data_IF_672917073682
#
_entry.id   IF_672917073682
#
_cell.length_a   1.000
_cell.length_b   1.000
_cell.length_c   1.000
_cell.angle_alpha   90.00
_cell.angle_beta   90.00
_cell.angle_gamma   90.00
#
_symmetry.space_group_name_H-M   'P 1'
#
loop_
_entity.id
_entity.type
_entity.pdbx_description
1 polymer ?
#
# COMPACT_ATOMS: atom_id res chain seq x y z
N UNK A 1 -7.09 -5.85 32.06
CA UNK A 1 -6.56 -4.81 31.67
C UNK A 1 -5.47 -5.24 30.43
N UNK A 2 -5.19 -6.81 30.45
CA UNK A 2 -3.77 -7.22 29.90
C UNK A 2 -4.23 -7.62 28.61
N UNK A 3 -5.86 -7.92 28.38
CA UNK A 3 -6.35 -8.41 27.84
C UNK A 3 -7.04 -7.78 26.25
N UNK A 4 -6.92 -6.16 26.54
CA UNK A 4 -7.18 -5.84 25.46
C UNK A 4 -5.93 -5.23 24.51
N UNK A 5 -4.89 -5.56 25.45
CA UNK A 5 -3.79 -5.39 24.64
C UNK A 5 -3.52 -6.74 23.77
N UNK A 6 -3.83 -8.11 24.51
CA UNK A 6 -3.47 -9.04 23.55
C UNK A 6 -4.32 -8.92 22.39
N UNK A 7 -5.98 -8.47 22.79
CA UNK A 7 -6.47 -8.52 21.65
C UNK A 7 -6.32 -7.28 20.20
N UNK A 8 -5.28 -6.61 20.55
CA UNK A 8 -4.59 -5.52 19.91
C UNK A 8 -3.79 -6.21 18.83
N UNK A 9 -2.64 -6.69 19.55
CA UNK A 9 -1.74 -7.65 19.22
C UNK A 9 -2.36 -8.52 17.90
N UNK A 10 -3.18 -9.46 18.80
CA UNK A 10 -3.75 -10.22 17.73
C UNK A 10 -4.34 -9.34 15.99
N UNK A 11 -5.19 -8.24 16.33
CA UNK A 11 -5.55 -7.69 15.41
C UNK A 11 -4.22 -6.92 14.12
N UNK A 12 -3.11 -7.06 14.87
CA UNK A 12 -1.64 -6.12 14.30
C UNK A 12 -1.32 -7.12 13.60
N UNK A 13 -1.30 -8.65 14.09
CA UNK A 13 -0.31 -9.87 13.54
C UNK A 13 -1.38 -10.15 12.62
N UNK A 14 -2.34 -10.31 12.43
CA UNK A 14 -3.50 -10.55 11.59
C UNK A 14 -3.61 -9.28 10.83
N UNK A 15 -3.45 -8.33 10.82
CA UNK A 15 -3.30 -6.90 9.62
C UNK A 15 -2.69 -7.21 8.83
N UNK A 16 -0.93 -7.19 9.24
CA UNK A 16 0.27 -7.76 9.07
C UNK A 16 0.45 -8.71 7.97
N UNK A 17 -0.33 -10.01 8.78
CA UNK A 17 -0.27 -10.86 7.92
C UNK A 17 -1.09 -11.28 6.55
N UNK A 18 -2.03 -10.63 6.64
CA UNK A 18 -3.06 -10.06 5.43
C UNK A 18 -2.06 -8.95 4.23
N UNK A 19 -1.43 -8.02 4.87
CA UNK A 19 -0.47 -7.39 3.96
C UNK A 19 0.82 -8.01 3.59
N UNK A 20 0.82 -8.82 4.20
CA UNK A 20 2.33 -9.35 3.97
C UNK A 20 1.58 -10.43 2.66
N UNK A 21 0.15 -11.25 2.88
CA UNK A 21 0.04 -12.10 2.17
C UNK A 21 -0.41 -11.70 0.69
N UNK A 22 -0.90 -10.90 0.89
CA UNK A 22 -1.43 -9.48 -0.15
C UNK A 22 -0.76 -9.83 -1.48
N UNK A 23 0.77 -10.18 -1.15
CA UNK A 23 1.63 -9.84 -2.77
C UNK A 23 1.73 -11.37 -3.25
N UNK A 24 1.59 -12.31 -2.31
CA UNK A 24 1.47 -13.68 -2.58
C UNK A 24 0.32 -14.22 -3.02
N UNK A 25 -1.52 -13.35 -2.29
CA UNK A 25 -2.57 -13.56 -2.75
C UNK A 25 -2.49 -13.35 -4.32
N UNK A 26 -2.03 -12.37 -5.01
CA UNK A 26 -2.23 -12.03 -6.45
C UNK A 26 -2.62 -13.58 -7.12
N UNK A 27 -1.12 -14.11 -7.20
CA UNK A 27 -0.80 -15.52 -8.16
C UNK A 27 -1.81 -16.41 -7.33
N UNK A 28 -2.20 -16.39 -6.31
CA UNK A 28 -3.22 -17.43 -5.69
C UNK A 28 -4.79 -16.94 -6.23
N UNK A 29 -5.12 -16.42 -5.83
CA UNK A 29 -6.51 -15.35 -6.03
C UNK A 29 -6.36 -15.47 -7.41
N UNK A 30 -5.86 -15.05 -8.42
CA UNK A 30 -6.24 -15.68 -9.66
C UNK A 30 -6.41 -16.96 -10.36
N UNK A 31 -6.22 -17.87 -9.57
CA UNK A 31 -6.56 -19.29 -9.68
C UNK A 31 -8.09 -19.37 -9.26
N UNK A 32 -8.49 -18.76 -8.27
CA UNK A 32 -9.55 -19.17 -7.86
C UNK A 32 -10.61 -17.79 -8.32
N UNK A 33 -10.10 -17.13 -9.17
CA UNK A 33 -10.72 -16.02 -9.73
C UNK A 33 -11.74 -16.75 -10.84
N UNK A 34 -13.12 -16.25 -10.66
CA UNK A 34 -13.72 -16.73 -12.33
C UNK A 34 -13.36 -16.63 -13.30
N UNK A 35 -12.31 -16.11 -13.77
CA UNK A 35 -11.07 -15.63 -14.91
C UNK A 35 -10.48 -16.76 -15.01
N UNK A 36 -10.66 -17.75 -14.55
CA UNK A 36 -9.67 -19.57 -15.05
C UNK A 36 -10.57 -20.02 -15.82
N UNK A 37 -12.19 -19.87 -15.93
CA UNK A 37 -11.99 -20.46 -17.31
C UNK A 37 -11.92 -19.60 -18.59
N UNK A 38 -12.32 -18.07 -18.35
CA UNK A 38 -11.60 -17.13 -19.42
C UNK A 38 -10.41 -17.44 -19.78
N UNK A 39 -9.07 -17.58 -18.65
CA UNK A 39 -7.88 -17.48 -18.77
C UNK A 39 -7.36 -18.99 -19.49
N UNK A 40 -8.28 -20.38 -19.79
CA UNK A 40 -8.51 -21.03 -20.38
C UNK A 40 -8.65 -20.69 -22.15
N UNK A 41 -9.69 -20.32 -21.97
CA UNK A 41 -10.06 -19.49 -23.23
C UNK A 41 -9.43 -18.93 -23.97
N UNK A 42 -8.68 -17.81 -22.97
CA UNK A 42 -7.43 -17.07 -24.02
C UNK A 42 -6.14 -17.85 -24.19
N UNK A 43 -5.56 -19.23 -23.34
CA UNK A 43 -4.57 -19.58 -23.75
C UNK A 43 -4.79 -20.52 -24.65
N UNK A 44 -5.78 -20.91 -25.15
CA UNK A 44 -6.10 -22.31 -26.20
C UNK A 44 -5.97 -20.89 -27.71
N UNK A 45 -7.19 -19.66 -27.36
CA UNK A 45 -6.87 -18.76 -28.65
C UNK A 45 -5.28 -18.60 -28.96
N UNK A 46 -4.58 -17.96 -28.01
CA UNK A 46 -3.06 -17.57 -28.15
C UNK A 46 -2.80 -18.21 -29.03
N UNK A 47 -2.71 -20.02 -28.38
CA UNK A 47 -2.51 -21.94 -29.45
C UNK A 47 -2.69 -21.63 -30.65
N UNK A 48 -4.01 -21.07 -31.12
CA UNK A 48 -4.86 -21.16 -32.25
C UNK A 48 -3.85 -20.16 -33.17
N UNK A 49 -4.18 -19.21 -32.21
CA UNK A 49 -3.06 -17.74 -33.37
C UNK A 49 -1.80 -17.94 -33.35
N UNK A 50 -0.84 -19.00 -32.59
CA UNK A 50 0.34 -19.22 -32.84
C UNK A 50 0.56 -20.13 -34.24
N UNK A 51 -0.17 -21.38 -34.45
CA UNK A 51 -0.26 -22.69 -35.16
C UNK A 51 -1.27 -22.03 -36.41
N UNK A 52 -1.74 -20.82 -36.47
CA UNK A 52 -2.34 -20.38 -37.88
C UNK A 52 -1.14 -19.70 -38.62
N UNK A 53 -0.40 -18.83 -37.53
CA UNK A 53 0.59 -17.84 -38.05
C UNK A 53 2.03 -18.74 -38.51
N UNK A 54 2.07 -19.79 -38.11
CA UNK A 54 2.89 -20.90 -38.54
C UNK A 54 2.59 -21.23 -39.86
N UNK A 55 1.45 -21.75 -39.75
CA UNK A 55 0.67 -22.46 -41.85
C UNK A 55 0.97 -20.97 -41.92
N UNK A 56 0.55 -19.94 -42.12
CA UNK A 56 0.26 -18.93 -42.96
C UNK A 56 1.80 -18.36 -43.35
N UNK A 57 3.23 -18.40 -42.67
CA UNK A 57 4.42 -18.63 -42.53
C UNK A 57 4.56 -19.59 -43.80
N UNK A 58 4.30 -20.80 -43.56
CA UNK A 58 4.58 -21.95 -44.75
C UNK A 58 4.08 -21.59 -45.51
N UNK A 59 3.32 -20.80 -46.63
CA UNK A 59 2.41 -20.63 -47.37
C UNK A 59 2.83 -19.49 -47.85
N UNK A 60 3.31 -19.70 -49.64
CA UNK A 60 3.78 -18.73 -50.43
C UNK A 60 2.50 -17.53 -50.84
N UNK A 61 3.06 -16.58 -50.01
CA UNK A 61 1.87 -15.32 -50.38
C UNK A 61 1.60 -15.30 -51.95
N UNK A 62 2.29 -15.97 -53.16
CA UNK A 62 2.31 -15.20 -54.21
C UNK A 62 1.16 -16.50 -54.60
N UNK A 63 1.49 -17.67 -54.74
CA UNK A 63 1.21 -18.53 -55.23
C UNK A 63 -0.79 -19.12 -54.72
N UNK A 64 -0.54 -19.12 -53.58
CA UNK A 64 -1.70 -18.88 -52.91
C UNK A 64 -2.32 -17.88 -51.71
N UNK A 65 -2.75 -16.99 -52.95
CA UNK A 65 -3.09 -15.65 -52.16
C UNK A 65 -4.12 -15.75 -51.35
N UNK A 66 -4.87 -16.37 -51.98
CA UNK A 66 -7.15 -16.54 -51.64
C UNK A 66 -6.49 -17.09 -50.19
N UNK A 67 -5.84 -18.50 -49.84
CA UNK A 67 -5.83 -18.93 -48.88
C UNK A 67 -5.18 -17.95 -47.71
N UNK A 68 -4.47 -17.32 -48.06
CA UNK A 68 -3.08 -16.24 -47.11
C UNK A 68 -4.00 -14.82 -46.84
N UNK A 69 -4.88 -14.74 -47.45
CA UNK A 69 -5.70 -13.27 -47.38
C UNK A 69 -6.62 -14.41 -46.00
N UNK A 70 -7.32 -15.20 -46.60
CA UNK A 70 -7.97 -15.42 -45.42
C UNK A 70 -7.81 -15.98 -44.32
N UNK A 71 -6.30 -16.50 -44.10
CA UNK A 71 -5.61 -17.05 -43.16
C UNK A 71 -5.20 -15.59 -42.12
N UNK A 72 -4.93 -14.35 -42.66
CA UNK A 72 -4.91 -13.24 -42.32
C UNK A 72 -6.06 -12.29 -41.62
N UNK A 73 -7.85 -12.70 -42.36
CA UNK A 73 -8.04 -12.07 -41.59
C UNK A 73 -8.81 -13.01 -40.38
N UNK A 74 -8.77 -14.25 -40.67
CA UNK A 74 -8.63 -15.26 -39.57
C UNK A 74 -7.88 -14.87 -38.00
N UNK A 75 -6.17 -14.40 -38.78
CA UNK A 75 -5.43 -13.81 -37.38
C UNK A 75 -5.99 -12.53 -36.76
N UNK A 76 -6.35 -11.74 -37.56
CA UNK A 76 -7.09 -10.49 -37.57
C UNK A 76 -8.03 -10.52 -36.03
N UNK A 77 -9.09 -11.76 -36.43
CA UNK A 77 -10.12 -12.39 -35.74
C UNK A 77 -9.69 -12.54 -34.43
N UNK A 78 -8.84 -13.41 -34.55
CA UNK A 78 -7.83 -13.96 -33.45
C UNK A 78 -7.14 -12.48 -32.32
N UNK A 79 -6.40 -12.17 -33.28
CA UNK A 79 -6.07 -11.14 -32.23
C UNK A 79 -6.70 -10.19 -31.53
N UNK A 80 -8.31 -9.67 -32.06
CA UNK A 80 -9.34 -9.27 -31.58
C UNK A 80 -9.77 -9.84 -30.47
N UNK A 81 -9.65 -11.17 -30.36
CA UNK A 81 -11.01 -11.91 -29.59
C UNK A 81 -9.74 -12.17 -28.32
N UNK A 82 -8.53 -12.26 -28.33
CA UNK A 82 -7.43 -12.48 -27.58
C UNK A 82 -7.35 -10.85 -26.62
N UNK A 83 -7.91 -9.68 -27.70
CA UNK A 83 -7.24 -8.65 -26.39
C UNK A 83 -8.84 -8.78 -25.96
N UNK A 84 -9.91 -8.80 -26.59
CA UNK A 84 -11.63 -8.58 -25.73
C UNK A 84 -11.23 -9.38 -24.38
N UNK A 85 -10.98 -10.47 -25.18
CA UNK A 85 -10.22 -11.70 -23.17
C UNK A 85 -9.81 -11.22 -22.38
N UNK A 86 -8.42 -10.73 -22.95
CA UNK A 86 -7.22 -10.11 -21.87
C UNK A 86 -8.26 -9.01 -21.17
N UNK A 87 -8.79 -8.22 -21.46
CA UNK A 87 -9.79 -6.56 -20.99
C UNK A 87 -10.52 -7.19 -20.21
N UNK A 88 -11.06 -8.37 -20.17
CA UNK A 88 -12.43 -8.84 -19.69
C UNK A 88 -11.47 -9.43 -18.61
N UNK A 89 -10.37 -10.56 -18.57
CA UNK A 89 -10.20 -11.10 -17.81
C UNK A 89 -9.23 -9.80 -16.71
N UNK A 90 -8.98 -8.72 -17.34
CA UNK A 90 -8.36 -7.83 -16.39
C UNK A 90 -9.36 -7.32 -15.66
N UNK A 91 -10.27 -6.65 -16.36
CA UNK A 91 -11.81 -6.41 -15.32
C UNK A 91 -12.66 -7.12 -14.47
N UNK A 92 -12.42 -8.27 -14.81
CA UNK A 92 -12.76 -9.48 -13.34
C UNK A 92 -12.25 -9.95 -12.12
N UNK A 93 -10.74 -9.42 -12.60
CA UNK A 93 -9.96 -9.58 -11.73
C UNK A 93 -10.00 -8.20 -11.22
N UNK A 94 -9.94 -6.99 -11.47
CA UNK A 94 -10.39 -5.62 -11.05
C UNK A 94 -11.43 -5.58 -10.39
N UNK A 95 -12.22 -6.12 -10.77
CA UNK A 95 -13.41 -6.71 -9.62
C UNK A 95 -14.01 -7.02 -8.48
N UNK A 96 -12.88 -8.53 -9.23
CA UNK A 96 -13.11 -9.14 -7.54
C UNK A 96 -11.77 -8.96 -6.62
N UNK A 97 -10.61 -8.20 -6.92
CA UNK A 97 -9.87 -7.89 -6.10
C UNK A 97 -10.49 -6.56 -5.31
N UNK A 98 -11.31 -5.27 -5.90
CA UNK A 98 -12.22 -4.65 -5.43
C UNK A 98 -13.40 -5.03 -4.29
N UNK A 99 -13.88 -6.06 -4.69
CA UNK A 99 -14.59 -6.72 -3.67
C UNK A 99 -13.67 -7.36 -2.43
N UNK A 100 -12.42 -7.99 -2.60
CA UNK A 100 -11.53 -8.49 -1.41
C UNK A 100 -11.54 -7.09 -0.68
N UNK A 101 -10.70 -6.02 -1.11
CA UNK A 101 -10.49 -5.00 -0.94
C UNK A 101 -11.75 -4.13 0.34
N UNK A 102 -13.09 -4.38 -0.70
CA UNK A 102 -14.25 -3.77 0.51
C UNK A 102 -14.52 -4.73 1.58
N UNK A 103 -13.96 -6.10 1.70
CA UNK A 103 -14.39 -7.16 2.72
C UNK A 103 -13.49 -6.89 3.70
N UNK A 104 -12.10 -6.55 3.07
CA UNK A 104 -10.69 -6.34 3.98
C UNK A 104 -10.80 -5.46 4.85
N UNK A 105 -11.67 -4.48 4.21
CA UNK A 105 -11.92 -2.91 5.22
C UNK A 105 -13.11 -3.27 5.77
N UNK A 106 -14.20 -3.90 5.50
CA UNK A 106 -15.21 -3.78 6.31
C UNK A 106 -15.26 -4.95 7.65
N UNK A 107 -14.54 -6.40 7.26
CA UNK A 107 -14.32 -7.22 8.03
C UNK A 107 -13.26 -6.95 9.26
N UNK A 108 -11.80 -6.12 9.30
CA UNK A 108 -10.13 -6.23 9.86
C UNK A 108 -10.58 -4.78 10.05
N UNK A 109 -10.09 -3.49 8.55
CA UNK A 109 -9.93 -2.57 9.18
C UNK A 109 -11.00 -1.49 10.26
N UNK A 110 -12.52 -1.83 10.04
CA UNK A 110 -13.85 -1.05 10.76
C UNK A 110 -13.44 -1.46 12.08
N UNK A 111 -13.53 -3.06 11.76
CA UNK A 111 -13.68 -3.55 13.44
C UNK A 111 -12.54 -2.93 14.70
N UNK A 112 -11.29 -3.17 14.03
CA UNK A 112 -9.72 -2.49 14.51
C UNK A 112 -9.69 -1.30 14.71
N UNK A 113 -11.05 -0.11 13.94
CA UNK A 113 -11.04 0.79 14.17
C UNK A 113 -11.74 1.56 15.40
N UNK A 114 -12.95 0.67 15.46
CA UNK A 114 -13.97 0.54 16.48
C UNK A 114 -13.38 0.09 17.95
N UNK A 115 -12.26 -0.79 17.65
CA UNK A 115 -12.06 -1.50 19.01
C UNK A 115 -10.88 -0.19 19.45
N UNK A 116 -9.91 0.41 18.60
CA UNK A 116 -9.18 1.34 18.59
C UNK A 116 -9.79 2.32 19.46
N UNK A 117 -10.80 3.20 18.67
CA UNK A 117 -11.61 4.27 19.47
C UNK A 117 -12.31 3.69 21.20
N UNK A 118 -12.78 3.20 21.14
CA UNK A 118 -13.20 1.92 22.33
C UNK A 118 -12.84 1.99 23.37
N UNK A 119 -11.47 1.11 23.09
CA UNK A 119 -10.50 0.88 24.14
C UNK A 119 -8.75 1.78 23.97
N UNK A 120 -8.86 2.89 23.41
CA UNK A 120 -7.44 3.09 22.94
C UNK A 120 -7.50 3.92 23.90
N UNK A 121 -8.16 4.82 24.90
CA UNK A 121 -8.29 5.52 26.31
C UNK A 121 -7.94 4.93 27.10
N UNK A 122 -8.10 3.42 27.21
CA UNK A 122 -7.15 2.67 28.15
C UNK A 122 -5.70 2.85 28.44
N UNK A 123 -5.25 3.13 30.10
CA UNK A 123 -3.96 3.04 30.17
C UNK A 123 -3.12 1.71 30.08
N UNK A 124 -2.39 1.55 29.62
CA UNK A 124 -1.42 0.33 29.15
C UNK A 124 -0.35 0.02 29.87
N UNK A 125 0.34 1.80 29.96
CA UNK A 125 1.64 1.54 31.08
C UNK A 125 1.67 2.89 32.22
N UNK A 126 1.49 3.04 33.15
CA UNK A 126 1.76 4.07 34.14
C UNK A 126 2.93 4.64 34.41
N UNK A 127 3.41 6.18 33.88
CA UNK A 127 4.57 6.47 33.89
C UNK A 127 5.18 6.70 35.73
N UNK A 128 6.37 6.66 35.85
CA UNK A 128 6.63 7.02 37.09
C UNK A 128 6.68 8.44 37.58
N UNK A 129 6.02 8.95 38.64
CA UNK A 129 6.00 10.16 39.09
C UNK A 129 7.00 11.50 38.70
N UNK A 130 8.21 10.79 38.78
CA UNK A 130 9.45 10.82 38.33
C UNK A 130 9.76 11.40 37.04
N UNK A 131 9.41 10.67 35.83
CA UNK A 131 8.87 11.18 34.66
C UNK A 131 8.29 11.94 34.08
N UNK A 132 7.22 12.71 34.78
CA UNK A 132 6.37 13.67 34.70
C UNK A 132 7.15 15.03 34.45
N UNK A 133 8.51 15.35 34.89
CA UNK A 133 8.74 16.61 34.69
C UNK A 133 9.83 16.39 33.20
N UNK A 134 10.01 15.16 32.63
CA UNK A 134 10.92 15.27 31.94
C UNK A 134 10.14 15.51 30.24
N UNK A 135 8.77 15.73 30.71
CA UNK A 135 8.33 16.08 29.28
C UNK A 135 7.11 16.76 29.20
N UNK A 136 7.51 17.62 28.46
CA UNK A 136 6.40 19.00 28.27
C UNK A 136 4.99 18.36 28.74
N UNK A 137 4.11 18.93 28.88
CA UNK A 137 2.73 18.82 29.23
C UNK A 137 1.74 18.43 28.17
N UNK A 138 2.01 18.58 27.30
CA UNK A 138 1.33 18.43 25.88
C UNK A 138 1.77 17.01 25.31
N UNK A 139 3.02 15.96 25.20
CA UNK A 139 3.70 14.94 24.97
C UNK A 139 2.87 14.43 26.02
N UNK A 140 2.88 14.66 27.19
CA UNK A 140 1.87 13.44 28.20
C UNK A 140 0.08 13.69 27.87
N UNK A 141 0.04 15.13 27.38
CA UNK A 141 -1.03 14.78 27.30
C UNK A 141 -1.72 13.87 25.88
N UNK A 142 -1.19 13.92 24.84
CA UNK A 142 -0.84 13.20 23.70
C UNK A 142 -1.09 11.75 24.09
N UNK A 143 0.29 11.44 25.26
CA UNK A 143 0.39 9.63 25.57
C UNK A 143 -1.18 9.41 26.02
N UNK A 144 -1.53 9.66 27.26
CA UNK A 144 -2.39 9.51 27.92
C UNK A 144 -3.76 9.45 27.06
N UNK A 145 -4.00 10.81 26.52
CA UNK A 145 -6.16 10.59 25.61
C UNK A 145 -5.39 10.30 23.93
N UNK A 146 -4.45 10.35 23.51
CA UNK A 146 -4.01 10.07 22.05
C UNK A 146 -3.85 11.61 21.26
N UNK A 147 -3.87 11.66 20.21
CA UNK A 147 -3.91 12.79 19.02
C UNK A 147 -4.93 13.50 19.35
N UNK A 148 -6.16 12.83 19.56
CA UNK A 148 -7.24 13.35 20.08
C UNK A 148 -7.28 14.97 21.17
N UNK A 149 -5.94 14.57 22.02
CA UNK A 149 -5.72 15.65 22.68
C UNK A 149 -5.04 17.17 21.89
N UNK A 150 -4.76 16.89 21.20
CA UNK A 150 -3.79 17.66 20.16
C UNK A 150 -5.28 18.80 19.73
N UNK A 151 -5.85 17.92 18.72
CA UNK A 151 -7.28 18.37 18.08
C UNK A 151 -7.90 19.54 19.19
N UNK A 152 -8.14 18.56 20.98
CA UNK A 152 -9.00 19.34 21.77
C UNK A 152 -8.20 20.31 22.18
N UNK A 153 -6.97 20.26 22.38
CA UNK A 153 -5.81 21.24 22.97
C UNK A 153 -6.90 23.06 22.66
N UNK A 154 -6.88 23.53 21.74
CA UNK A 154 -7.20 24.69 21.49
C UNK A 154 -8.59 25.47 22.06
N UNK A 155 -9.69 23.97 21.40
CA UNK A 155 -10.79 24.08 22.17
C UNK A 155 -11.11 24.12 23.44
N UNK A 156 -9.87 23.34 24.14
CA UNK A 156 -10.32 23.29 25.69
C UNK A 156 -9.79 24.72 26.31
N UNK A 157 -9.00 25.55 25.38
CA UNK A 157 -8.62 26.87 26.12
C UNK A 157 -9.03 27.76 25.55
N UNK A 158 -9.83 27.68 24.75
CA UNK A 158 -11.09 28.67 24.60
C UNK A 158 -12.30 28.42 25.59
N UNK A 159 -12.72 27.18 25.63
CA UNK A 159 -14.00 26.66 26.95
C UNK A 159 -13.31 26.90 27.91
N UNK A 160 -12.29 27.14 28.60
CA UNK A 160 -11.25 27.26 29.80
C UNK A 160 -11.88 29.31 30.23
N UNK A 161 -11.33 29.50 29.07
CA UNK A 161 -11.76 31.17 28.98
C UNK A 161 -13.03 31.57 28.82
N UNK A 162 -13.59 30.79 28.55
CA UNK A 162 -15.38 30.91 28.44
C UNK A 162 -15.77 31.17 29.74
N UNK A 163 -15.13 29.85 30.31
CA UNK A 163 -15.64 29.11 32.06
C UNK A 163 -15.35 30.50 33.03
N UNK A 164 -14.05 30.97 32.63
CA UNK A 164 -13.47 32.31 33.38
C UNK A 164 -14.14 33.38 33.08
N UNK A 165 -15.23 33.41 32.04
CA UNK A 165 -15.61 34.30 31.39
C UNK A 165 -17.39 34.52 32.29
N UNK A 166 -17.48 33.33 32.76
CA UNK A 166 -19.22 32.78 33.12
C UNK A 166 -19.22 32.94 35.10
N UNK A 167 -18.29 32.76 35.06
CA UNK A 167 -17.70 32.70 36.69
C UNK A 167 -17.85 31.51 37.57
N UNK A 168 -18.29 30.46 36.57
CA UNK A 168 -18.51 28.79 37.04
C UNK A 168 -17.12 28.26 37.27
N UNK A 169 -16.46 28.75 38.21
CA UNK A 169 -14.84 28.50 38.71
C UNK A 169 -15.17 26.32 38.91
N UNK A 170 -15.06 25.53 38.09
CA UNK A 170 -15.28 24.48 38.51
C UNK A 170 -14.64 23.51 37.21
N UNK A 171 -13.45 23.58 36.76
CA UNK A 171 -13.18 22.63 35.93
C UNK A 171 -11.74 22.43 35.92
N UNK A 172 -11.09 22.64 37.23
CA UNK A 172 -8.83 22.41 37.08
C UNK A 172 -8.78 20.99 37.41
N UNK A 173 -9.98 20.33 37.56
CA UNK A 173 -9.54 18.53 38.07
C UNK A 173 -9.54 17.38 36.89
N UNK A 174 -9.49 18.29 35.66
CA UNK A 174 -9.30 17.16 34.40
C UNK A 174 -7.58 16.76 33.98
N UNK A 175 -6.66 18.02 34.33
CA UNK A 175 -5.24 17.60 34.53
C UNK A 175 -4.58 17.10 34.68
N UNK A 176 -4.27 16.54 36.51
CA UNK A 176 -3.15 16.15 36.88
C UNK A 176 -3.41 14.58 36.83
N UNK A 177 -4.45 14.03 36.64
CA UNK A 177 -4.14 12.33 37.08
C UNK A 177 -4.50 11.60 35.93
N UNK A 178 -4.51 12.54 34.58
CA UNK A 178 -4.86 11.75 33.31
C UNK A 178 -3.28 11.90 32.86
N UNK A 179 -1.97 12.36 33.11
CA UNK A 179 -1.07 12.67 32.15
C UNK A 179 -0.40 11.62 32.22
N UNK A 180 -0.29 10.87 33.61
CA UNK A 180 0.76 9.94 33.90
C UNK A 180 0.92 8.69 33.27
N UNK A 181 0.07 8.56 32.30
CA UNK A 181 0.21 6.80 31.12
C UNK A 181 0.03 7.20 29.90
N UNK A 182 0.37 6.21 29.93
CA UNK A 182 0.44 5.15 28.15
C UNK A 182 -0.50 4.74 27.27
N UNK A 183 -1.70 5.27 27.04
CA UNK A 183 -2.65 5.10 26.54
C UNK A 183 -2.46 3.60 25.73
N UNK A 184 -3.56 3.08 25.55
CA UNK A 184 -3.38 1.64 24.50
C UNK A 184 -3.57 2.14 22.83
N UNK A 185 -3.90 3.33 22.63
CA UNK A 185 -4.03 3.80 21.02
C UNK A 185 -2.88 3.95 20.72
N UNK A 186 -2.02 4.78 21.11
CA UNK A 186 -0.30 5.68 21.45
C UNK A 186 0.04 4.37 21.32
N UNK A 187 0.34 3.48 21.98
CA UNK A 187 1.31 2.17 22.59
C UNK A 187 0.89 1.13 20.73
N UNK A 188 -0.39 1.15 20.63
CA UNK A 188 -0.80 0.25 19.25
C UNK A 188 0.27 1.27 18.29
N UNK A 189 0.05 2.20 18.37
CA UNK A 189 0.26 3.41 16.69
C UNK A 189 1.66 3.31 16.92
N UNK A 190 2.77 3.47 18.02
CA UNK A 190 3.79 3.43 18.12
C UNK A 190 4.76 1.90 17.90
N UNK A 191 3.96 1.06 18.32
CA UNK A 191 4.06 -0.93 18.02
C UNK A 191 4.21 -0.70 16.69
N UNK A 192 3.03 -0.21 15.44
CA UNK A 192 3.02 -0.34 14.29
C UNK A 192 4.01 0.59 13.55
N UNK A 193 4.25 1.46 13.98
CA UNK A 193 5.23 2.28 13.40
C UNK A 193 6.92 1.49 13.55
N UNK A 194 7.23 0.93 14.52
CA UNK A 194 8.08 0.21 14.88
C UNK A 194 8.17 -1.01 13.83
N UNK A 195 7.29 -1.55 13.75
CA UNK A 195 7.16 -2.46 12.73
C UNK A 195 7.73 -2.47 11.80
N UNK A 196 6.36 -1.26 10.80
CA UNK A 196 6.88 -0.28 9.50
C UNK A 196 8.07 -0.04 9.23
N UNK A 197 8.89 0.66 10.62
CA UNK A 197 10.25 0.67 10.22
C UNK A 197 10.87 -0.73 9.81
N UNK A 198 10.61 -1.10 10.87
CA UNK A 198 12.29 -2.91 10.77
C UNK A 198 11.54 -3.46 9.16
N UNK A 199 10.15 -3.49 9.23
CA UNK A 199 9.75 -3.71 7.38
C UNK A 199 10.46 -3.21 6.18
N UNK A 200 10.56 -1.91 6.45
CA UNK A 200 11.14 -0.78 5.32
C UNK A 200 12.78 -1.04 5.71
N UNK A 201 13.21 -1.08 6.58
CA UNK A 201 15.04 -1.28 6.54
C UNK A 201 15.31 -3.22 6.18
N UNK A 202 14.72 -3.95 6.47
CA UNK A 202 14.58 -5.85 5.97
C UNK A 202 14.29 -5.14 4.22
N UNK A 203 13.31 -4.15 3.92
CA UNK A 203 13.25 -4.40 2.35
C UNK A 203 14.73 -3.81 1.94
N UNK A 204 15.02 -2.66 2.15
CA UNK A 204 15.78 -1.56 1.84
C UNK A 204 17.42 -2.23 1.66
N UNK A 205 17.45 -3.17 2.91
CA UNK A 205 18.71 -4.09 2.57
C UNK A 205 18.99 -5.01 2.06
N UNK A 206 17.77 -5.96 1.93
CA UNK A 206 17.87 -6.75 0.74
C UNK A 206 16.85 -7.15 0.14
N UNK A 207 16.00 -6.31 -0.37
CA UNK A 207 14.85 -6.32 -1.30
C UNK A 207 15.69 -5.08 -2.64
N UNK A 208 15.95 -4.24 -2.37
CA UNK A 208 15.97 -3.12 -3.27
C UNK A 208 17.35 -3.41 -3.97
N UNK A 209 17.71 -3.64 -5.39
CA UNK A 209 18.68 -3.52 -5.92
C UNK A 209 19.86 -2.51 -5.62
N UNK A 210 21.21 -2.61 -6.11
CA UNK A 210 22.17 -1.88 -4.89
C UNK A 210 21.93 -0.33 -6.18
N UNK A 211 21.62 0.65 -5.69
CA UNK A 211 21.28 1.31 -6.27
C UNK A 211 22.60 2.00 -7.67
N UNK A 212 22.72 1.88 -8.86
CA UNK A 212 23.73 1.98 -9.19
C UNK A 212 24.19 3.20 -9.50
N UNK A 213 25.41 3.42 -8.75
CA UNK A 213 25.57 4.98 -8.82
C UNK A 213 25.35 5.89 -10.02
N UNK A 214 24.94 6.74 -10.03
CA UNK A 214 24.79 7.81 -11.37
C UNK A 214 26.20 7.34 -11.98
N UNK A 215 25.61 7.13 -13.60
CA UNK A 215 26.57 6.92 -14.19
C UNK A 215 27.26 8.60 -14.37
N UNK A 216 28.74 8.96 -13.76
CA UNK A 216 29.33 9.69 -14.12
C UNK A 216 29.26 10.59 -15.37
N UNK A 217 28.69 11.70 -15.57
CA UNK A 217 28.65 12.29 -16.83
C UNK A 217 29.33 12.88 -17.43
N UNK A 218 31.16 12.11 -17.21
CA UNK A 218 32.11 12.64 -17.69
C UNK A 218 32.29 11.75 -18.94
N UNK A 219 31.38 11.01 -19.24
CA UNK A 219 32.19 10.22 -20.70
C UNK A 219 31.22 11.33 -22.03
N UNK A 220 29.91 12.19 -21.88
CA UNK A 220 29.21 12.78 -22.66
C UNK A 220 29.82 13.84 -23.06
N UNK A 221 30.64 14.57 -22.50
CA UNK A 221 31.60 16.15 -22.39
C UNK A 221 32.74 15.81 -23.23
N UNK A 222 33.30 14.60 -22.99
CA UNK A 222 34.99 14.32 -23.66
C UNK A 222 34.38 13.73 -24.96
N UNK A 223 33.67 13.48 -25.44
CA UNK A 223 32.81 12.82 -26.29
C UNK A 223 32.43 13.81 -27.29
N UNK A 224 32.14 15.13 -27.03
CA UNK A 224 31.69 15.87 -27.65
C UNK A 224 32.85 16.97 -27.58
N UNK A 225 34.02 17.20 -26.82
CA UNK A 225 35.34 17.66 -27.23
C UNK A 225 35.72 16.69 -28.68
N UNK A 226 35.98 15.80 -28.73
CA UNK A 226 36.89 15.04 -29.52
C UNK A 226 36.16 15.18 -30.92
N UNK A 227 34.77 15.27 -30.84
CA UNK A 227 34.00 14.98 -32.14
C UNK A 227 34.07 16.52 -32.63
N UNK A 228 34.57 17.72 -31.97
CA UNK A 228 34.49 18.99 -32.75
C UNK A 228 35.98 19.33 -33.06
N UNK A 229 36.80 18.74 -32.71
CA UNK A 229 38.07 18.99 -32.87
C UNK A 229 38.29 18.01 -34.46
N UNK A 230 37.52 16.75 -34.70
CA UNK A 230 37.78 15.78 -35.96
C UNK A 230 37.48 16.56 -36.94
N UNK A 231 36.01 17.59 -36.54
CA UNK A 231 35.25 18.33 -37.81
C UNK A 231 35.48 19.43 -37.89
N UNK A 232 36.54 20.28 -37.35
CA UNK A 232 37.34 21.64 -38.00
C UNK A 232 38.73 21.20 -38.73
N UNK A 233 39.17 19.64 -38.84
CA UNK A 233 40.44 19.17 -39.78
C UNK A 233 39.92 19.22 -40.83
N UNK A 234 38.29 18.76 -41.36
CA UNK A 234 38.08 18.65 -42.81
C UNK A 234 37.05 19.40 -43.17
N UNK A 235 36.98 20.47 -43.37
CA UNK A 235 37.23 21.59 -44.00
C UNK A 235 38.07 22.96 -44.21
#
# INVERSE_FOLDING_TARGET
>A
MHWAAAVAIFFIVVTKFLQYTNKYHEKWISKFAPGNELSKKYLAKVKERHELKEFNNSISAQDNYAKWTKNNRKLDSLDKEINNLKDEIQSENKAFQAHLHKLRLLALTVPFFVFKIMYGKTPVYKLSSSTSTLFPTFVSGVWSQGWLYVLLHPLRTISQKWHIMEGKFGASKFDDMALQSVSLGIWVWALMNVINGVEFIVKQLFLTPKMEAPASVETQEEKALDAVDDAIILD
#
